data_IF_692612009570
#
_entry.id   IF_692612009570
#
_cell.length_a   1.000
_cell.length_b   1.000
_cell.length_c   1.000
_cell.angle_alpha   90.00
_cell.angle_beta   90.00
_cell.angle_gamma   90.00
#
_symmetry.space_group_name_H-M   'P 1'
#
loop_
_entity.id
_entity.type
_entity.pdbx_description
1 polymer ?
#
# COMPACT_ATOMS: atom_id res chain seq x y z
N UNK A 1 4.78 4.76 -10.06
CA UNK A 1 3.38 4.50 -9.58
C UNK A 1 3.52 3.50 -7.95
N UNK A 2 3.17 3.87 -7.27
CA UNK A 2 3.15 3.71 -5.84
C UNK A 2 2.17 3.61 -4.48
N UNK A 3 1.10 3.06 -4.77
CA UNK A 3 -0.01 2.83 -3.86
C UNK A 3 -1.02 3.70 -4.40
N UNK A 4 -1.88 1.92 -4.80
CA UNK A 4 -3.19 2.27 -5.32
C UNK A 4 -4.63 1.78 -3.86
N UNK A 5 -5.38 3.13 -3.67
CA UNK A 5 -6.05 2.47 -2.71
C UNK A 5 -7.12 2.02 -3.09
N UNK A 6 -7.81 1.24 -3.54
CA UNK A 6 -8.99 0.39 -4.06
C UNK A 6 -10.28 -0.32 -3.15
N UNK A 7 -11.37 0.47 -3.62
CA UNK A 7 -12.69 -0.03 -3.02
C UNK A 7 -13.44 -1.34 -3.47
N UNK A 8 -13.48 -2.05 -2.70
CA UNK A 8 -13.67 -3.29 -2.78
C UNK A 8 -15.86 -3.68 -3.07
N UNK A 9 -15.94 -3.72 -4.14
CA UNK A 9 -17.68 -3.15 -4.59
C UNK A 9 -17.74 -5.21 -5.31
N UNK A 10 -18.67 -6.00 -4.51
CA UNK A 10 -19.60 -6.73 -4.92
C UNK A 10 -18.45 -7.99 -5.36
N UNK A 11 -16.98 -8.02 -4.88
CA UNK A 11 -15.78 -9.01 -5.35
C UNK A 11 -15.07 -8.15 -6.40
N UNK A 12 -15.28 -7.11 -6.70
CA UNK A 12 -14.65 -6.19 -7.82
C UNK A 12 -14.16 -5.12 -7.27
N UNK A 13 -12.83 -4.62 -7.28
CA UNK A 13 -12.06 -3.98 -6.49
C UNK A 13 -11.77 -2.58 -7.74
N UNK A 14 -12.38 -1.47 -7.77
CA UNK A 14 -11.98 -0.16 -8.48
C UNK A 14 -10.60 0.80 -7.90
N UNK A 15 -10.45 1.82 -8.05
CA UNK A 15 -8.83 2.51 -8.27
C UNK A 15 -9.87 3.67 -7.21
N UNK A 16 -9.62 4.17 -6.13
CA UNK A 16 -10.37 5.67 -5.40
C UNK A 16 -9.57 6.42 -5.53
N UNK A 17 -8.17 6.33 -4.87
CA UNK A 17 -6.80 7.44 -5.41
C UNK A 17 -5.44 6.68 -5.37
N UNK A 18 -4.59 7.66 -5.45
CA UNK A 18 -3.10 7.26 -5.56
C UNK A 18 -2.75 8.18 -4.67
N UNK A 19 -1.55 7.38 -4.48
CA UNK A 19 -0.61 8.03 -2.90
C UNK A 19 0.45 7.90 -3.40
N UNK A 20 1.44 9.14 -2.99
CA UNK A 20 2.93 8.59 -3.40
C UNK A 20 3.63 8.28 -5.17
N UNK A 21 2.89 9.38 -6.11
CA UNK A 21 3.66 8.79 -7.14
C UNK A 21 5.18 9.28 -7.11
N UNK A 22 5.77 8.38 -7.70
CA UNK A 22 7.34 7.81 -8.57
C UNK A 22 7.94 7.55 -7.16
N UNK A 23 7.19 6.99 -6.29
CA UNK A 23 8.40 6.64 -5.32
C UNK A 23 8.42 5.41 -5.10
N UNK A 24 9.88 4.32 -5.63
CA UNK A 24 9.44 3.20 -5.35
C UNK A 24 10.07 2.53 -3.99
N UNK A 25 10.48 3.28 -2.84
CA UNK A 25 11.34 3.01 -2.54
C UNK A 25 9.67 2.23 -1.12
N UNK A 26 10.07 0.79 -0.66
CA UNK A 26 9.43 0.01 0.48
C UNK A 26 9.17 0.78 1.80
N UNK A 27 10.07 1.54 2.09
CA UNK A 27 9.85 2.22 3.22
C UNK A 27 9.41 3.64 3.41
N UNK A 28 9.93 4.47 2.26
CA UNK A 28 9.35 5.54 2.59
C UNK A 28 7.60 5.50 1.69
N UNK A 29 7.11 4.23 1.07
CA UNK A 29 5.91 4.01 0.90
C UNK A 29 5.04 3.40 1.78
N UNK A 30 6.03 2.96 3.01
CA UNK A 30 5.44 2.63 4.14
C UNK A 30 4.79 3.55 4.72
N UNK A 31 5.66 4.48 5.10
CA UNK A 31 5.53 5.89 5.92
C UNK A 31 4.27 6.51 5.24
N UNK A 32 4.44 6.63 4.04
CA UNK A 32 3.11 7.37 3.15
C UNK A 32 1.64 6.73 3.33
N UNK A 33 1.75 5.24 3.46
CA UNK A 33 0.35 4.32 4.07
C UNK A 33 -0.10 4.87 5.04
N UNK A 34 1.19 4.74 6.81
CA UNK A 34 1.26 4.35 7.87
C UNK A 34 -0.01 6.19 8.23
N UNK A 35 1.05 7.18 7.36
CA UNK A 35 0.30 8.64 7.48
C UNK A 35 -1.05 8.55 7.02
N UNK A 36 -1.42 7.73 5.64
CA UNK A 36 -2.48 8.04 5.48
C UNK A 36 -3.91 7.55 5.96
N UNK A 37 -3.41 6.35 6.62
CA UNK A 37 -3.98 5.28 7.33
C UNK A 37 -4.94 6.03 8.74
N UNK A 38 -3.54 6.90 9.23
CA UNK A 38 -4.08 7.32 10.71
C UNK A 38 -4.73 8.50 10.91
N UNK A 39 -4.07 9.39 9.65
CA UNK A 39 -5.11 10.74 9.14
C UNK A 39 -6.27 10.76 8.83
N UNK A 40 -6.37 9.99 7.58
CA UNK A 40 -7.45 9.91 6.58
C UNK A 40 -8.41 8.57 6.19
N UNK A 41 -7.83 7.18 6.91
CA UNK A 41 -9.33 6.47 6.91
C UNK A 41 -9.84 6.42 7.59
N UNK A 42 -9.73 7.14 9.29
CA UNK A 42 -10.85 7.30 9.97
C UNK A 42 -12.60 7.57 8.98
N UNK A 43 -12.18 8.15 7.94
CA UNK A 43 -13.69 8.16 6.92
C UNK A 43 -14.09 7.46 6.02
N UNK A 44 -13.67 5.88 6.08
CA UNK A 44 -13.56 5.62 5.01
C UNK A 44 -15.05 4.48 5.57
N UNK A 45 -16.08 4.46 5.09
CA UNK A 45 -17.07 3.52 5.13
C UNK A 45 -16.32 2.02 5.11
N UNK A 46 -16.64 1.20 5.87
CA UNK A 46 -15.74 -0.27 5.80
C UNK A 46 -16.44 -1.18 4.21
N UNK A 47 -17.45 -0.62 3.90
CA UNK A 47 -18.41 -1.19 2.80
C UNK A 47 -17.99 -2.83 2.39
N UNK A 48 -17.56 -3.74 1.51
CA UNK A 48 -17.27 -4.70 1.32
C UNK A 48 -15.97 -5.09 1.69
N UNK A 49 -15.15 -3.83 1.91
CA UNK A 49 -13.67 -3.40 2.49
C UNK A 49 -13.16 -2.90 1.01
N UNK A 50 -11.56 -2.48 1.53
CA UNK A 50 -10.66 -1.74 0.85
C UNK A 50 -9.44 -2.44 1.04
N UNK A 51 -8.33 -2.59 -0.42
CA UNK A 51 -7.00 -2.82 -0.93
C UNK A 51 -5.99 -1.83 -1.06
N UNK A 52 -5.12 -2.13 -0.53
CA UNK A 52 -3.68 -0.87 -0.31
C UNK A 52 -2.96 -1.74 -1.50
N UNK A 53 -2.84 -1.22 -2.44
CA UNK A 53 -1.83 -1.88 -3.14
C UNK A 53 -0.12 -1.22 -3.76
N UNK A 54 0.59 -1.93 -2.88
CA UNK A 54 2.04 -1.17 -2.55
C UNK A 54 2.67 -1.46 -3.98
N UNK A 55 3.12 -1.38 -4.40
CA UNK A 55 4.08 -0.95 -6.00
C UNK A 55 5.52 -0.76 -5.21
N UNK A 56 6.04 -1.40 -5.23
CA UNK A 56 7.84 -1.20 -5.09
C UNK A 56 9.22 -1.85 -5.35
N UNK A 57 10.22 -1.85 -5.59
CA UNK A 57 11.67 -2.35 -6.33
C UNK A 57 12.07 -2.76 -5.21
N UNK A 58 12.68 -3.58 -5.14
CA UNK A 58 13.77 -3.94 -4.51
C UNK A 58 15.44 -3.23 -4.39
N UNK A 59 15.60 -2.44 -3.16
CA UNK A 59 16.68 -2.05 -3.32
C UNK A 59 18.11 -2.78 -3.53
N UNK A 60 19.04 -2.09 -3.99
CA UNK A 60 20.11 -2.88 -4.85
C UNK A 60 20.67 -3.27 -3.99
N UNK A 61 21.46 -4.63 -3.94
CA UNK A 61 22.05 -4.97 -3.16
C UNK A 61 21.37 -5.62 -1.73
N UNK A 62 20.43 -5.04 -1.42
CA UNK A 62 19.89 -5.16 -0.38
C UNK A 62 19.32 -7.23 0.09
N UNK A 63 20.08 -7.93 0.90
CA UNK A 63 19.42 -9.24 1.07
C UNK A 63 18.06 -9.82 2.53
N UNK A 64 17.40 -8.27 2.08
CA UNK A 64 16.47 -8.54 2.77
C UNK A 64 16.15 -7.56 3.35
N UNK A 65 14.86 -7.71 4.49
CA UNK A 65 14.49 -6.60 5.34
C UNK A 65 13.18 -5.46 4.79
N UNK A 66 12.36 -5.48 5.69
CA UNK A 66 11.23 -4.62 5.42
C UNK A 66 10.85 -3.64 6.38
N UNK A 67 9.70 -2.62 5.54
CA UNK A 67 9.23 -1.52 7.20
C UNK A 67 8.46 -2.83 7.69
N UNK A 68 8.41 -2.12 9.37
CA UNK A 68 7.68 -2.18 10.34
C UNK A 68 6.17 -2.34 10.14
N UNK A 69 5.03 -3.21 10.71
CA UNK A 69 3.81 -3.11 10.49
C UNK A 69 3.91 -2.71 11.76
N UNK A 70 3.32 -1.82 12.32
CA UNK A 70 3.15 -1.70 13.84
C UNK A 70 1.61 -2.63 14.53
N UNK A 71 1.31 -2.90 15.50
CA UNK A 71 0.34 -3.79 15.97
C UNK A 71 -0.89 -2.52 16.38
N UNK A 72 -0.82 -1.47 16.32
CA UNK A 72 -1.45 -0.41 16.04
C UNK A 72 -2.10 0.03 14.79
N UNK A 73 -1.67 -0.04 13.57
CA UNK A 73 -1.58 -0.01 12.54
C UNK A 73 -2.09 -0.95 11.83
N UNK A 74 -1.66 -2.27 12.06
CA UNK A 74 -2.44 -3.19 12.04
C UNK A 74 -3.97 -3.22 12.46
N UNK A 75 -4.39 -3.29 13.70
CA UNK A 75 -5.38 -2.78 14.29
C UNK A 75 -6.39 -1.89 13.27
N UNK A 76 -5.92 -0.74 13.23
CA UNK A 76 -6.87 0.15 12.43
C UNK A 76 -7.07 -0.23 11.14
N UNK A 77 -6.17 -1.16 10.32
CA UNK A 77 -6.78 -1.47 8.71
C UNK A 77 -7.75 -2.80 8.81
N UNK A 78 -7.75 -3.77 9.84
CA UNK A 78 -8.58 -4.45 10.75
C UNK A 78 -9.97 -3.92 10.74
N UNK A 79 -10.26 -2.92 12.21
CA UNK A 79 -11.00 -1.87 12.26
C UNK A 79 -11.79 -1.25 10.84
N UNK A 80 -10.90 -1.22 9.80
CA UNK A 80 -11.71 -0.34 8.51
C UNK A 80 -11.36 -1.44 7.41
N UNK A 81 -11.60 -2.90 7.62
CA UNK A 81 -11.75 -3.67 6.06
C UNK A 81 -10.84 -3.80 5.52
N UNK A 82 -9.25 -2.83 5.75
CA UNK A 82 -8.31 -2.49 5.11
C UNK A 82 -7.52 -3.70 4.54
N UNK A 83 -7.14 -4.55 3.37
CA UNK A 83 -6.02 -5.43 3.01
C UNK A 83 -4.64 -5.16 2.53
N UNK A 84 -3.74 -5.22 2.71
CA UNK A 84 -2.38 -4.43 2.15
C UNK A 84 -2.13 -5.58 0.95
N UNK A 85 -1.46 -4.89 -0.40
CA UNK A 85 -1.14 -6.19 -1.28
C UNK A 85 0.17 -5.56 -1.81
N UNK A 86 1.23 -6.22 -1.62
CA UNK A 86 2.60 -5.61 -2.38
C UNK A 86 2.75 -6.53 -3.48
N UNK A 87 2.69 -5.53 -4.25
CA UNK A 87 3.77 -5.96 -5.36
C UNK A 87 5.35 -5.57 -5.79
N UNK A 88 5.64 -6.29 -6.03
CA UNK A 88 6.98 -5.93 -6.08
C UNK A 88 8.08 -6.12 -7.86
N UNK A 89 8.02 -5.19 -8.33
CA UNK A 89 8.75 -4.52 -9.85
C UNK A 89 9.84 -4.94 -9.85
N UNK A 90 10.57 -5.72 -10.39
CA UNK A 90 11.83 -5.36 -10.90
C UNK A 90 12.22 -4.24 -11.97
N UNK A 91 13.49 -3.62 -11.18
CA UNK A 91 14.04 -2.63 -12.13
C UNK A 91 14.77 -3.18 -13.38
N UNK A 92 14.27 -3.95 -13.71
CA UNK A 92 15.13 -4.78 -15.36
C UNK A 92 14.04 -4.74 -16.09
N UNK A 93 13.68 -3.15 -16.39
CA UNK A 93 13.52 -2.75 -18.00
C UNK A 93 14.06 -1.12 -18.31
N UNK A 94 15.10 -1.56 -18.94
CA UNK A 94 16.09 -0.25 -19.91
C UNK A 94 16.62 -1.20 -20.19
N UNK A 95 16.41 -2.03 -21.35
CA UNK A 95 17.78 -2.29 -22.77
C UNK A 95 16.82 -3.77 -22.89
N UNK A 96 15.81 -3.63 -24.19
CA UNK A 96 15.96 -4.82 -25.24
C UNK A 96 15.63 -3.80 -26.34
#
# INVERSE_FOLDING_TARGET
MSIWVRKVIRGKSENQLKLADDCWDLRDLFKEFERWVLESAPDLEPGDGWIVDIGFSARKGANGGGPILSPHLMRVCAEKGISIYLSEYDDLEENA
#
